data_IF_057082492033
#
_entry.id   IF_057082492033
#
_cell.length_a   1.000
_cell.length_b   1.000
_cell.length_c   1.000
_cell.angle_alpha   90.00
_cell.angle_beta   90.00
_cell.angle_gamma   90.00
#
_symmetry.space_group_name_H-M   'P 1'
#
loop_
_entity.id
_entity.type
_entity.pdbx_description
1 polymer ?
#
# COMPACT_ATOMS: atom_id res chain seq x y z
N UNK A 1 -16.18 -52.51 49.44
CA UNK A 1 -17.08 -51.97 50.54
C UNK A 1 -16.76 -51.69 51.71
N UNK A 2 -16.37 -50.50 52.18
CA UNK A 2 -15.85 -49.85 53.11
C UNK A 2 -14.80 -49.27 53.29
N UNK A 3 -14.39 -48.01 52.42
CA UNK A 3 -15.07 -46.37 53.42
C UNK A 3 -14.20 -46.68 54.79
N UNK A 4 -13.59 -45.65 55.36
CA UNK A 4 -13.62 -44.06 55.14
C UNK A 4 -12.79 -43.87 56.18
N UNK A 5 -11.98 -42.79 56.29
CA UNK A 5 -11.70 -41.63 57.03
C UNK A 5 -11.50 -41.86 58.67
N UNK A 6 -10.68 -41.61 59.06
CA UNK A 6 -9.85 -40.78 60.18
C UNK A 6 -8.93 -39.77 60.07
N UNK A 7 -8.89 -38.33 60.49
CA UNK A 7 -8.12 -37.45 61.16
C UNK A 7 -7.60 -37.29 62.20
N UNK A 8 -7.17 -36.31 63.45
CA UNK A 8 -6.40 -35.53 62.49
C UNK A 8 -4.98 -35.56 63.98
N UNK A 9 -4.49 -34.41 64.15
CA UNK A 9 -3.73 -33.54 65.16
C UNK A 9 -2.18 -34.39 65.63
N UNK A 10 -1.41 -33.51 66.13
CA UNK A 10 -0.84 -31.73 65.98
C UNK A 10 0.20 -31.77 66.65
N UNK A 11 0.65 -30.54 65.96
CA UNK A 11 2.36 -29.78 67.26
C UNK A 11 3.57 -30.48 66.87
N UNK A 12 4.40 -29.47 66.49
CA UNK A 12 4.64 -28.16 66.60
C UNK A 12 5.33 -27.22 66.30
N UNK A 13 5.87 -26.01 65.35
CA UNK A 13 6.93 -25.44 66.14
C UNK A 13 8.40 -25.26 64.59
N UNK A 14 8.50 -23.97 64.22
CA UNK A 14 9.03 -22.38 64.50
C UNK A 14 8.30 -21.95 63.09
N UNK A 15 7.85 -20.68 63.09
CA UNK A 15 8.25 -19.13 62.90
C UNK A 15 9.29 -19.01 62.16
N UNK A 16 9.14 -18.08 61.19
CA UNK A 16 9.69 -17.30 60.55
C UNK A 16 8.85 -16.07 60.33
N UNK A 17 8.67 -14.90 60.42
CA UNK A 17 7.72 -14.05 59.54
C UNK A 17 7.78 -13.42 57.75
N UNK A 18 6.57 -13.19 58.02
CA UNK A 18 6.10 -12.03 56.52
C UNK A 18 7.43 -11.23 56.17
N UNK A 19 7.22 -11.63 54.52
CA UNK A 19 7.32 -10.35 53.73
C UNK A 19 6.75 -10.75 52.37
N UNK A 20 5.81 -10.34 52.46
CA UNK A 20 4.83 -10.88 50.89
C UNK A 20 5.12 -9.36 50.08
N UNK A 21 6.33 -9.66 49.37
CA UNK A 21 7.24 -9.47 48.22
C UNK A 21 5.60 -9.17 46.84
N UNK A 22 4.87 -7.76 47.19
CA UNK A 22 3.71 -7.62 46.10
C UNK A 22 5.04 -7.52 44.43
N UNK A 23 5.33 -9.06 43.92
CA UNK A 23 6.00 -8.50 42.52
C UNK A 23 4.87 -8.09 41.44
N UNK A 24 4.94 -6.65 41.61
CA UNK A 24 4.30 -5.71 40.43
C UNK A 24 5.32 -6.76 39.32
N UNK A 25 4.95 -7.56 38.59
CA UNK A 25 5.26 -7.87 37.68
C UNK A 25 5.11 -6.39 36.21
N UNK A 26 5.57 -5.09 36.17
CA UNK A 26 5.68 -4.70 34.92
C UNK A 26 5.98 -5.36 33.47
N UNK A 27 4.34 -5.33 33.27
CA UNK A 27 4.36 -5.35 32.01
C UNK A 27 5.28 -4.80 31.29
N UNK A 28 6.40 -4.70 30.36
CA UNK A 28 7.30 -3.93 29.87
C UNK A 28 6.61 -3.94 28.11
N UNK A 29 5.83 -2.31 28.19
CA UNK A 29 5.40 -1.51 27.49
C UNK A 29 5.32 -2.39 25.85
N UNK A 30 3.97 -2.17 25.21
CA UNK A 30 3.84 -2.18 23.94
C UNK A 30 5.27 -1.87 23.40
N UNK A 31 5.55 -3.01 22.90
CA UNK A 31 6.64 -2.69 21.46
C UNK A 31 6.38 -1.58 20.41
N UNK A 32 5.74 -0.77 20.73
CA UNK A 32 6.09 0.85 19.90
C UNK A 32 6.72 0.28 18.48
N UNK A 33 6.38 -0.66 17.26
CA UNK A 33 7.10 -0.81 16.38
C UNK A 33 7.72 0.27 15.84
N UNK A 34 8.52 0.84 16.07
CA UNK A 34 9.52 1.97 15.71
C UNK A 34 10.11 1.75 14.13
N UNK A 35 9.09 2.68 13.20
CA UNK A 35 9.18 2.86 11.78
C UNK A 35 10.87 3.05 11.62
N UNK A 36 11.30 2.41 10.54
CA UNK A 36 12.89 2.34 10.18
C UNK A 36 13.48 3.87 9.99
N UNK A 37 14.41 4.27 10.20
CA UNK A 37 15.02 5.94 9.77
C UNK A 37 14.36 6.50 8.50
N UNK A 38 14.70 5.46 7.73
CA UNK A 38 14.92 6.04 5.82
C UNK A 38 13.21 5.93 5.81
N UNK A 39 12.05 5.03 6.60
CA UNK A 39 10.53 5.31 6.25
C UNK A 39 10.34 6.62 6.98
N UNK A 40 10.73 6.54 8.00
CA UNK A 40 10.43 7.96 8.99
C UNK A 40 11.00 9.17 8.12
N UNK A 41 11.68 9.52 7.11
CA UNK A 41 12.50 10.26 6.30
C UNK A 41 11.81 10.75 5.09
N UNK A 42 10.96 9.17 4.31
CA UNK A 42 10.03 9.18 3.29
C UNK A 42 8.90 10.01 3.79
N UNK A 43 8.30 9.20 5.12
CA UNK A 43 6.94 10.05 5.39
C UNK A 43 6.91 11.44 5.73
N UNK A 44 8.15 12.20 6.62
CA UNK A 44 8.01 13.79 6.51
C UNK A 44 8.59 14.21 5.33
N UNK A 45 8.90 13.89 4.28
CA UNK A 45 9.43 14.39 3.33
C UNK A 45 7.81 14.08 2.27
N UNK A 46 7.17 12.97 2.60
CA UNK A 46 5.49 12.96 1.74
C UNK A 46 4.31 14.18 2.26
N UNK A 47 4.40 14.20 3.80
CA UNK A 47 3.60 14.92 4.50
C UNK A 47 4.05 16.00 4.11
N UNK A 48 5.23 17.06 4.09
CA UNK A 48 5.74 18.31 3.37
C UNK A 48 5.09 18.50 1.72
N UNK A 49 4.45 17.41 0.97
CA UNK A 49 3.63 17.62 -0.05
C UNK A 49 2.35 18.40 0.18
N UNK A 50 1.72 17.76 1.41
CA UNK A 50 0.39 18.01 1.43
C UNK A 50 0.39 19.32 1.95
N UNK A 51 -1.22 19.96 1.86
CA UNK A 51 -1.60 21.10 2.35
C UNK A 51 -1.57 21.04 3.87
N UNK A 52 -0.97 22.19 4.61
CA UNK A 52 -0.72 21.85 6.10
C UNK A 52 -1.30 21.64 7.06
N UNK A 53 -2.97 22.21 6.63
CA UNK A 53 -3.50 21.33 7.72
C UNK A 53 -3.80 19.62 7.82
N UNK A 54 -3.25 18.39 6.90
CA UNK A 54 -3.72 17.66 7.23
C UNK A 54 -1.87 17.19 7.32
N UNK A 55 -0.86 17.33 7.40
CA UNK A 55 0.29 17.83 7.36
C UNK A 55 0.42 17.31 9.58
N UNK A 56 0.09 18.04 9.56
CA UNK A 56 -0.33 18.00 11.61
C UNK A 56 -0.04 16.83 12.40
N UNK A 57 -1.13 16.08 11.82
CA UNK A 57 -1.32 14.91 13.00
C UNK A 57 -0.43 14.12 13.43
N UNK A 58 -0.15 13.86 14.67
CA UNK A 58 0.88 12.78 14.88
C UNK A 58 0.26 11.11 14.22
N UNK A 59 1.30 10.66 13.96
CA UNK A 59 1.16 8.89 13.18
C UNK A 59 0.64 8.16 14.49
N UNK A 60 -0.37 7.53 14.06
CA UNK A 60 -1.13 6.29 15.14
C UNK A 60 -0.88 5.31 14.77
N UNK A 61 -0.97 3.81 15.53
CA UNK A 61 -1.28 2.47 14.61
C UNK A 61 -2.52 2.56 14.69
N UNK A 62 -2.99 2.36 14.18
CA UNK A 62 -4.39 1.68 14.32
C UNK A 62 -4.68 0.25 13.68
N UNK A 63 -5.98 -0.08 13.96
CA UNK A 63 -6.80 -1.47 13.88
C UNK A 63 -7.99 -1.02 12.95
N UNK A 64 -7.44 -1.26 11.46
CA UNK A 64 -8.39 -1.38 10.64
C UNK A 64 -9.28 -2.54 10.12
N UNK A 65 -10.25 -2.45 9.25
CA UNK A 65 -11.29 -4.01 9.14
C UNK A 65 -9.91 -4.56 7.64
N UNK A 66 -10.23 -5.54 7.24
CA UNK A 66 -8.93 -6.13 6.01
C UNK A 66 -10.55 -6.78 5.64
N UNK A 67 -10.13 -6.16 4.07
CA UNK A 67 -11.44 -7.06 2.95
C UNK A 67 -10.71 -7.90 2.13
N UNK A 68 -10.63 -9.00 1.48
CA UNK A 68 -10.22 -9.65 0.62
C UNK A 68 -10.90 -9.72 -0.83
N UNK A 69 -9.75 -9.07 -1.95
CA UNK A 69 -10.64 -8.57 -3.34
C UNK A 69 -10.38 -10.03 -4.02
N UNK A 70 -11.72 -10.37 -5.10
CA UNK A 70 -11.38 -11.12 -5.81
C UNK A 70 -10.73 -10.63 -7.14
N UNK A 71 -9.91 -11.76 -7.74
CA UNK A 71 -9.54 -11.21 -8.89
C UNK A 71 -9.44 -12.19 -10.39
N UNK A 72 -9.45 -11.33 -11.60
CA UNK A 72 -9.15 -12.51 -12.57
C UNK A 72 -8.00 -11.67 -13.54
N UNK A 73 -7.46 -12.94 -14.49
CA UNK A 73 -6.35 -12.92 -15.26
C UNK A 73 -5.80 -13.84 -16.01
N UNK A 74 -4.26 -14.56 -16.31
CA UNK A 74 -3.80 -15.11 -17.23
C UNK A 74 -4.32 -16.39 -17.20
N UNK A 75 -4.56 -17.27 -15.83
CA UNK A 75 -4.94 -17.82 -14.92
C UNK A 75 -6.35 -18.33 -14.93
N UNK A 76 -6.88 -17.13 -15.18
CA UNK A 76 -8.21 -17.50 -14.94
C UNK A 76 -9.04 -16.57 -13.53
N UNK A 77 -10.29 -17.14 -13.01
CA UNK A 77 -10.89 -15.89 -11.74
C UNK A 77 -10.17 -16.54 -10.43
N UNK A 78 -9.86 -16.19 -9.68
CA UNK A 78 -9.38 -16.61 -8.14
C UNK A 78 -10.44 -15.64 -7.09
N UNK A 79 -11.25 -16.93 -6.50
CA UNK A 79 -11.23 -16.12 -5.00
C UNK A 79 -11.27 -15.02 -4.18
N UNK A 80 -11.32 -14.41 -3.83
CA UNK A 80 -10.85 -13.76 -2.59
C UNK A 80 -10.17 -14.49 -1.56
N UNK A 81 -8.72 -14.00 -1.12
CA UNK A 81 -8.22 -14.48 -0.12
C UNK A 81 -8.38 -14.14 1.01
N UNK A 82 -8.56 -15.13 1.87
CA UNK A 82 -8.60 -15.20 3.31
C UNK A 82 -8.01 -14.59 4.35
N UNK A 83 -8.14 -13.27 4.68
CA UNK A 83 -7.64 -12.18 5.37
C UNK A 83 -7.81 -12.13 7.16
N UNK A 84 -6.80 -12.10 7.98
CA UNK A 84 -7.34 -11.69 9.27
C UNK A 84 -8.67 -10.71 9.27
N UNK A 85 -9.68 -10.80 10.26
CA UNK A 85 -10.74 -9.78 10.29
C UNK A 85 -10.22 -8.58 10.51
N UNK A 86 -8.82 -7.94 10.74
CA UNK A 86 -8.64 -6.66 10.88
C UNK A 86 -7.03 -6.66 10.45
N UNK A 87 -6.48 -5.40 10.50
CA UNK A 87 -4.66 -5.59 10.14
C UNK A 87 -4.50 -3.89 11.29
N UNK A 88 -3.11 -3.89 11.36
CA UNK A 88 -2.62 -2.84 12.33
C UNK A 88 -1.85 -1.83 11.06
N UNK A 89 -1.95 -1.08 11.43
CA UNK A 89 -1.59 -0.12 9.91
C UNK A 89 -0.87 1.36 10.77
N UNK A 90 0.00 2.20 10.44
CA UNK A 90 -0.10 3.52 10.82
C UNK A 90 -0.48 5.02 9.66
N UNK A 91 -0.81 5.43 10.70
CA UNK A 91 -2.16 6.54 9.95
C UNK A 91 -2.05 7.65 10.76
N UNK A 92 -2.21 8.90 10.18
CA UNK A 92 -2.40 9.87 11.07
C UNK A 92 -3.52 9.55 11.72
N UNK A 93 -3.63 10.60 12.94
CA UNK A 93 -4.60 10.03 14.35
C UNK A 93 -6.21 10.71 13.57
N UNK A 94 -6.97 9.81 14.20
CA UNK A 94 -8.22 10.07 13.67
C UNK A 94 -8.79 9.71 12.41
N UNK A 95 -8.29 9.14 11.26
CA UNK A 95 -8.17 8.80 10.10
C UNK A 95 -8.48 7.16 10.09
N UNK A 96 -8.09 6.25 11.08
CA UNK A 96 -7.86 4.99 10.37
C UNK A 96 -9.63 4.57 11.07
N UNK A 97 -10.29 4.66 11.41
CA UNK A 97 -11.73 4.53 11.88
C UNK A 97 -12.90 4.46 10.21
N UNK A 98 -12.33 5.82 9.89
CA UNK A 98 -13.15 5.84 7.90
C UNK A 98 -12.08 4.86 6.94
N UNK A 99 -11.22 4.42 7.11
CA UNK A 99 -10.52 3.53 6.12
C UNK A 99 -10.68 1.63 6.76
N UNK A 100 -10.43 1.25 5.58
CA UNK A 100 -10.40 -0.19 5.65
C UNK A 100 -8.92 -0.56 4.33
N UNK A 101 -8.05 -1.82 4.88
CA UNK A 101 -7.43 -2.33 4.27
C UNK A 101 -8.46 -3.23 3.34
N UNK A 102 -7.50 -3.37 1.80
CA UNK A 102 -8.00 -4.16 0.84
C UNK A 102 -6.78 -5.31 -0.36
N UNK A 103 -6.72 -6.24 -0.05
CA UNK A 103 -6.40 -6.71 -1.04
C UNK A 103 -6.78 -7.84 -1.63
N UNK A 104 -5.85 -8.25 -2.61
CA UNK A 104 -6.01 -9.48 -3.81
C UNK A 104 -5.46 -10.76 -3.28
N UNK A 105 -4.11 -10.70 -2.67
CA UNK A 105 -2.95 -11.64 -2.02
C UNK A 105 -3.34 -11.41 -0.38
N UNK A 106 -3.14 -12.75 -0.21
CA UNK A 106 -3.03 -12.93 1.43
C UNK A 106 -1.54 -12.57 2.38
N UNK A 107 -1.06 -11.88 1.57
CA UNK A 107 -0.06 -10.86 2.54
C UNK A 107 -0.31 -9.72 2.68
N UNK A 108 -0.02 -8.95 3.51
CA UNK A 108 -0.42 -7.42 4.13
C UNK A 108 0.30 -6.44 3.37
N UNK A 109 1.50 -6.68 2.87
CA UNK A 109 2.33 -5.52 1.34
C UNK A 109 1.51 -5.50 0.39
N UNK A 110 0.78 -6.54 -0.35
CA UNK A 110 -0.09 -6.49 -1.33
C UNK A 110 -1.24 -6.05 -1.48
N UNK A 111 -1.45 -5.13 -0.50
CA UNK A 111 -2.76 -4.06 -0.13
C UNK A 111 -2.67 -3.43 -0.24
N UNK A 112 -4.08 -2.07 -0.58
CA UNK A 112 -4.01 -0.75 -0.06
C UNK A 112 -5.02 -0.34 1.06
N UNK A 113 -4.97 0.95 1.30
CA UNK A 113 -6.10 1.55 1.91
C UNK A 113 -6.76 2.21 0.91
N UNK A 114 -8.02 1.90 1.39
CA UNK A 114 -9.13 2.83 1.14
C UNK A 114 -10.37 3.42 1.81
N UNK A 115 -11.36 4.44 1.17
CA UNK A 115 -12.34 4.39 2.30
C UNK A 115 -13.13 3.12 2.56
N UNK A 116 -13.74 2.92 4.04
CA UNK A 116 -14.33 2.54 4.46
C UNK A 116 -15.44 1.78 3.57
N UNK A 117 -16.18 0.59 3.17
CA UNK A 117 -17.69 -0.05 2.88
C UNK A 117 -17.13 0.24 0.79
N UNK A 118 -16.33 0.83 0.80
CA UNK A 118 -15.43 0.67 -0.67
C UNK A 118 -15.77 -0.98 -0.90
N UNK A 119 -15.49 -1.67 -2.65
CA UNK A 119 -15.91 -2.44 -3.04
C UNK A 119 -14.01 -2.66 -3.47
N UNK A 120 -13.68 -4.36 -3.86
CA UNK A 120 -12.66 -4.28 -4.80
C UNK A 120 -12.22 -5.77 -5.49
N UNK A 121 -11.81 -5.43 -6.39
CA UNK A 121 -11.30 -6.67 -7.70
C UNK A 121 -9.56 -6.13 -8.05
N UNK A 122 -8.95 -7.57 -8.21
CA UNK A 122 -7.89 -7.44 -8.85
C UNK A 122 -7.86 -7.83 -10.23
N UNK A 123 -6.67 -7.79 -10.97
CA UNK A 123 -6.09 -8.12 -12.09
C UNK A 123 -5.11 -8.82 -12.30
N UNK A 124 -4.21 -9.83 -12.92
CA UNK A 124 -3.08 -9.94 -12.70
C UNK A 124 -2.60 -10.87 -14.15
N UNK A 125 -1.42 -11.01 -14.33
CA UNK A 125 -0.91 -11.21 -15.47
C UNK A 125 0.77 -11.28 -15.78
N UNK A 126 1.44 -12.02 -16.90
CA UNK A 126 2.84 -11.70 -17.11
C UNK A 126 3.33 -9.90 -16.78
N UNK A 127 2.74 -8.79 -17.03
CA UNK A 127 2.74 -7.90 -17.14
C UNK A 127 2.80 -7.21 -15.03
N UNK A 128 2.07 -7.78 -14.85
CA UNK A 128 2.34 -7.89 -13.01
C UNK A 128 1.07 -7.99 -12.87
N UNK A 129 0.32 -6.81 -11.71
CA UNK A 129 -1.23 -6.88 -11.63
C UNK A 129 -1.85 -5.84 -11.05
N UNK A 130 -3.17 -5.23 -10.95
CA UNK A 130 -3.83 -3.97 -10.86
C UNK A 130 -4.71 -4.27 -9.82
N UNK A 131 -5.03 -4.04 -8.20
CA UNK A 131 -5.75 -3.59 -7.19
C UNK A 131 -6.73 -2.27 -7.42
N UNK A 132 -8.06 -2.22 -7.57
CA UNK A 132 -9.11 -1.29 -7.83
C UNK A 132 -9.82 -1.36 -6.57
N UNK A 133 -9.88 -0.68 -5.95
CA UNK A 133 -11.27 -0.13 -4.72
C UNK A 133 -11.78 0.91 -5.24
N UNK A 134 -12.88 0.68 -5.08
CA UNK A 134 -14.25 1.31 -5.37
C UNK A 134 -15.68 1.79 -4.89
N UNK A 135 -15.82 2.68 -4.82
CA UNK A 135 -17.05 3.18 -3.73
C UNK A 135 -18.65 1.90 -4.44
N UNK A 136 -18.60 1.51 -5.19
CA UNK A 136 -19.92 1.11 -6.03
C UNK A 136 -19.25 -0.64 -6.45
N UNK A 137 -20.05 -1.42 -6.18
CA UNK A 137 -19.70 -2.72 -6.84
C UNK A 137 -19.86 -2.96 -8.00
N UNK A 138 -19.06 -3.79 -8.65
CA UNK A 138 -19.50 -3.84 -10.29
C UNK A 138 -20.10 -5.12 -10.32
N UNK A 139 -20.64 -4.94 -11.58
CA UNK A 139 -21.61 -6.35 -12.19
C UNK A 139 -20.49 -6.83 -13.42
N UNK A 140 -20.65 -8.35 -13.61
CA UNK A 140 -19.77 -9.11 -14.99
C UNK A 140 -18.79 -9.02 -14.67
N UNK A 141 -17.95 -9.64 -15.85
CA UNK A 141 -16.41 -10.39 -16.03
C UNK A 141 -15.59 -8.98 -15.05
N UNK A 142 -14.67 -9.70 -14.29
CA UNK A 142 -13.81 -8.78 -13.63
C UNK A 142 -12.94 -7.82 -14.73
N UNK A 143 -12.49 -8.29 -15.77
CA UNK A 143 -11.55 -8.37 -16.99
C UNK A 143 -11.67 -7.10 -17.54
N UNK A 144 -13.35 -6.27 -17.49
CA UNK A 144 -14.31 -5.85 -18.14
C UNK A 144 -14.62 -4.78 -17.12
N UNK A 145 -13.82 -4.74 -15.77
CA UNK A 145 -14.05 -3.78 -15.11
C UNK A 145 -13.00 -2.49 -14.58
N UNK A 146 -12.09 -2.62 -15.48
CA UNK A 146 -10.82 -1.21 -15.54
C UNK A 146 -11.26 -0.28 -16.23
N UNK A 147 -12.00 -0.69 -17.17
CA UNK A 147 -12.84 0.64 -18.25
C UNK A 147 -14.10 1.36 -17.88
N UNK A 148 -14.40 0.35 -16.91
CA UNK A 148 -16.14 0.86 -15.94
C UNK A 148 -15.55 2.16 -14.86
N UNK A 149 -14.07 1.74 -14.16
CA UNK A 149 -13.66 2.38 -13.24
C UNK A 149 -13.11 3.88 -13.24
N UNK A 150 -12.45 3.99 -14.51
CA UNK A 150 -11.75 5.10 -15.30
C UNK A 150 -11.74 7.37 -14.87
N UNK A 151 -13.38 6.94 -14.93
CA UNK A 151 -13.74 8.23 -14.98
C UNK A 151 -14.27 8.57 -13.25
N UNK A 152 -14.27 7.44 -12.68
CA UNK A 152 -14.89 7.62 -11.47
C UNK A 152 -13.82 7.86 -10.04
N UNK A 153 -14.03 8.02 -8.66
CA UNK A 153 -13.67 7.96 -7.51
C UNK A 153 -12.97 6.26 -7.51
N UNK A 154 -11.53 6.26 -7.32
CA UNK A 154 -11.00 4.91 -7.11
C UNK A 154 -9.75 5.55 -6.41
N UNK A 155 -9.26 3.97 -5.80
CA UNK A 155 -7.93 3.80 -5.56
C UNK A 155 -7.44 2.69 -6.12
N UNK A 156 -6.77 2.77 -7.18
CA UNK A 156 -6.11 2.20 -8.24
C UNK A 156 -4.20 1.63 -7.32
N UNK A 157 -3.86 0.41 -7.00
CA UNK A 157 -2.53 0.17 -6.69
C UNK A 157 -2.07 -0.79 -8.10
N UNK A 158 -1.23 -0.30 -8.29
CA UNK A 158 -0.48 -1.14 -10.09
C UNK A 158 0.55 -1.87 -9.76
N UNK A 159 0.99 -3.07 -10.00
CA UNK A 159 2.76 -3.58 -10.09
C UNK A 159 2.74 -4.10 -11.41
N UNK A 160 4.10 -3.48 -11.85
CA UNK A 160 4.72 -3.59 -12.98
C UNK A 160 6.11 -4.92 -12.88
N UNK A 161 5.70 -6.04 -13.52
CA UNK A 161 6.94 -7.25 -13.28
C UNK A 161 8.17 -6.30 -14.81
N UNK A 162 9.21 -6.08 -14.32
CA UNK A 162 9.98 -5.83 -15.45
C UNK A 162 10.94 -6.56 -16.08
N UNK A 163 10.75 -8.19 -15.62
CA UNK A 163 11.45 -9.25 -15.67
C UNK A 163 10.45 -9.89 -17.20
N UNK A 164 9.53 -9.15 -17.21
CA UNK A 164 8.47 -9.99 -17.76
C UNK A 164 7.63 -8.49 -18.46
N UNK A 165 6.26 -9.20 -19.22
CA UNK A 165 6.03 -8.06 -20.33
C UNK A 165 5.50 -6.73 -19.76
N UNK A 166 5.52 -6.62 -18.16
CA UNK A 166 5.59 -5.22 -17.12
C UNK A 166 6.31 -4.50 -17.78
N UNK A 167 7.26 -4.61 -18.60
CA UNK A 167 8.97 -4.27 -18.63
C UNK A 167 8.61 -2.99 -19.39
N UNK A 168 7.31 -3.24 -20.31
CA UNK A 168 7.24 -2.40 -21.37
C UNK A 168 6.61 -0.61 -20.55
N UNK A 169 5.77 -0.53 -18.88
CA UNK A 169 4.88 -0.27 -18.32
C UNK A 169 6.23 0.09 -16.92
N UNK A 170 6.95 -0.46 -17.16
CA UNK A 170 8.75 -0.41 -15.83
C UNK A 170 9.02 1.16 -16.74
N UNK A 171 9.57 0.89 -18.18
CA UNK A 171 10.28 1.74 -19.08
C UNK A 171 9.66 3.14 -18.96
N UNK A 172 8.35 3.23 -19.88
CA UNK A 172 7.50 4.40 -20.09
C UNK A 172 7.63 4.98 -19.08
N UNK A 173 7.00 4.78 -17.52
CA UNK A 173 7.03 5.59 -16.75
C UNK A 173 8.48 5.97 -16.36
N UNK A 174 9.04 5.24 -15.95
CA UNK A 174 10.89 5.44 -15.16
C UNK A 174 11.44 6.18 -16.08
N UNK A 175 11.39 5.76 -17.34
CA UNK A 175 11.70 7.22 -18.46
C UNK A 175 11.54 8.68 -18.26
N UNK A 176 10.45 9.04 -17.43
CA UNK A 176 10.21 10.25 -17.15
C UNK A 176 10.43 10.85 -15.77
N UNK A 177 10.43 9.81 -14.77
CA UNK A 177 10.08 9.51 -13.38
C UNK A 177 11.67 9.83 -12.78
N UNK A 178 12.27 8.57 -13.52
CA UNK A 178 13.44 7.83 -12.46
C UNK A 178 15.07 8.28 -13.65
N UNK A 179 15.85 9.22 -13.29
CA UNK A 179 16.99 9.04 -13.99
C UNK A 179 17.39 7.87 -13.87
N UNK A 180 17.52 7.17 -13.03
CA UNK A 180 18.80 6.17 -13.17
C UNK A 180 18.46 4.67 -13.06
N UNK A 181 17.18 4.78 -13.82
CA UNK A 181 16.45 3.56 -14.68
C UNK A 181 16.77 4.17 -16.40
N UNK A 182 17.51 5.14 -16.67
CA UNK A 182 17.87 5.55 -17.98
C UNK A 182 18.39 4.19 -19.15
N UNK A 183 19.50 3.33 -18.12
CA UNK A 183 19.87 2.36 -18.77
C UNK A 183 19.04 1.02 -19.28
N UNK A 184 18.15 0.96 -18.41
CA UNK A 184 17.03 -0.09 -18.69
C UNK A 184 16.09 0.38 -19.29
N UNK A 185 15.62 1.75 -19.24
CA UNK A 185 14.83 1.98 -20.37
C UNK A 185 15.23 1.94 -21.77
N UNK A 186 16.60 2.08 -21.86
CA UNK A 186 16.92 2.08 -23.58
C UNK A 186 17.52 1.13 -24.13
N UNK A 187 17.60 -0.09 -22.61
CA UNK A 187 17.79 -1.84 -23.12
C UNK A 187 15.90 -2.41 -23.82
N UNK A 188 15.31 -1.96 -22.93
CA UNK A 188 13.56 -2.24 -23.38
C UNK A 188 13.27 -1.55 -24.69
N UNK A 189 13.64 -0.35 -24.89
CA UNK A 189 13.53 0.79 -26.29
C UNK A 189 14.15 0.02 -27.24
N UNK A 190 15.39 -0.64 -26.97
CA UNK A 190 16.81 -1.65 -28.21
C UNK A 190 15.85 -3.14 -28.64
N UNK A 191 14.63 -3.78 -27.55
CA UNK A 191 14.06 -4.34 -27.89
C UNK A 191 13.07 -4.15 -29.53
N UNK A 192 13.04 -2.70 -29.85
CA UNK A 192 12.30 -2.78 -31.36
C UNK A 192 10.60 -3.44 -30.76
N UNK A 193 10.39 -4.03 -30.06
CA UNK A 193 8.88 -4.45 -29.88
C UNK A 193 7.69 -3.03 -29.81
N UNK A 194 7.98 -2.17 -29.04
CA UNK A 194 6.73 -1.04 -29.17
C UNK A 194 7.35 0.37 -29.55
N UNK A 195 7.07 1.15 -30.30
CA UNK A 195 7.47 2.63 -31.08
C UNK A 195 8.40 3.28 -29.65
N UNK A 196 9.59 3.60 -30.07
CA UNK A 196 10.59 4.08 -29.26
C UNK A 196 10.36 5.58 -29.16
N UNK A 197 9.26 6.26 -29.57
CA UNK A 197 8.49 7.14 -28.74
C UNK A 197 7.59 7.21 -27.87
N UNK A 198 7.06 6.24 -27.44
CA UNK A 198 6.47 5.77 -26.03
C UNK A 198 6.98 6.20 -24.82
N UNK A 199 8.54 6.03 -25.44
CA UNK A 199 9.87 6.42 -23.97
C UNK A 199 10.52 7.62 -24.03
N UNK A 200 9.43 9.05 -23.50
CA UNK A 200 9.91 9.97 -23.44
C UNK A 200 10.80 10.26 -22.13
N UNK A 201 11.69 11.09 -22.36
CA UNK A 201 12.69 11.18 -20.83
C UNK A 201 12.08 12.69 -20.43
N UNK A 202 11.03 13.05 -19.97
CA UNK A 202 10.57 14.36 -19.50
C UNK A 202 9.42 14.00 -19.02
N UNK A 203 9.00 14.66 -17.71
CA UNK A 203 7.76 14.66 -16.76
C UNK A 203 6.60 14.49 -17.61
N UNK A 204 5.46 14.35 -17.33
CA UNK A 204 4.29 14.63 -17.87
C UNK A 204 4.06 16.19 -17.39
N UNK A 205 3.75 17.31 -18.60
CA UNK A 205 3.93 18.62 -18.19
C UNK A 205 3.36 19.28 -17.29
N UNK A 206 1.96 18.33 -16.87
CA UNK A 206 0.99 19.09 -16.04
C UNK A 206 1.20 18.77 -14.44
N UNK A 207 1.92 17.26 -14.11
CA UNK A 207 1.98 16.98 -12.91
C UNK A 207 2.91 17.84 -12.19
N UNK A 208 2.24 17.90 -10.93
CA UNK A 208 3.47 17.88 -10.14
C UNK A 208 4.24 16.54 -9.35
N UNK A 209 5.39 16.61 -9.30
CA UNK A 209 6.39 15.72 -9.21
C UNK A 209 7.07 16.60 -8.06
N UNK A 210 6.95 15.84 -6.35
CA UNK A 210 8.05 15.45 -5.64
C UNK A 210 8.63 14.50 -5.20
N UNK A 211 10.22 14.27 -5.39
CA UNK A 211 10.79 13.67 -5.31
C UNK A 211 11.01 13.12 -3.71
N UNK A 212 10.76 12.11 -3.42
CA UNK A 212 11.30 11.65 -2.00
C UNK A 212 12.34 11.45 -1.46
N UNK A 213 12.34 10.25 -2.70
CA UNK A 213 13.61 9.60 -2.49
C UNK A 213 14.43 9.56 -4.02
N UNK A 214 15.42 8.78 -4.23
CA UNK A 214 15.71 8.61 -5.85
C UNK A 214 14.87 7.07 -6.31
N UNK A 215 14.13 6.62 -5.19
CA UNK A 215 13.33 5.41 -6.01
C UNK A 215 11.93 5.09 -5.46
N UNK A 216 11.11 6.78 -5.00
CA UNK A 216 10.41 7.13 -4.48
C UNK A 216 9.41 8.35 -5.24
N UNK A 217 8.65 8.45 -5.43
CA UNK A 217 7.92 9.96 -6.08
C UNK A 217 6.59 10.28 -5.59
N UNK A 218 6.17 11.20 -4.91
CA UNK A 218 4.56 11.52 -5.03
C UNK A 218 4.28 12.53 -5.99
N UNK A 219 3.41 12.10 -6.90
CA UNK A 219 2.43 13.04 -7.90
C UNK A 219 1.06 13.48 -7.53
N UNK A 220 1.14 14.37 -8.37
CA UNK A 220 -0.75 14.93 -8.22
C UNK A 220 -0.85 14.93 -9.99
N UNK A 221 -1.32 14.58 -10.41
CA UNK A 221 -2.26 14.90 -12.19
C UNK A 221 -3.23 15.80 -11.40
N UNK A 222 -3.44 17.49 -12.48
CA UNK A 222 -4.48 17.72 -11.89
C UNK A 222 -5.32 17.54 -12.62
N UNK A 223 -7.24 18.06 -12.07
CA UNK A 223 -7.90 17.83 -12.93
C UNK A 223 -8.12 17.90 -14.32
N UNK A 224 -8.69 17.15 -15.12
CA UNK A 224 -8.64 17.21 -16.86
C UNK A 224 -7.75 17.22 -17.05
N UNK A 225 -6.24 16.87 -16.67
CA UNK A 225 -5.43 16.64 -17.22
C UNK A 225 -4.92 15.31 -17.36
N UNK A 226 -3.99 15.29 -18.07
CA UNK A 226 -3.05 13.79 -18.60
C UNK A 226 -2.09 13.81 -17.95
N UNK A 227 -1.68 12.44 -17.53
CA UNK A 227 -0.32 12.53 -16.91
C UNK A 227 -0.01 10.78 -16.14
N UNK A 228 0.97 11.02 -14.90
CA UNK A 228 1.31 10.12 -14.31
C UNK A 228 0.03 9.11 -13.82
N UNK A 229 -1.16 9.71 -13.20
CA UNK A 229 -2.05 9.61 -12.62
C UNK A 229 -3.21 8.33 -13.71
N UNK A 230 -3.02 9.38 -14.67
CA UNK A 230 -3.57 8.57 -16.32
C UNK A 230 -3.08 7.65 -16.89
N UNK A 231 -1.85 7.09 -16.44
CA UNK A 231 -0.90 6.01 -16.72
C UNK A 231 -1.31 4.86 -16.12
N UNK A 232 -1.88 5.21 -15.03
CA UNK A 232 -1.98 4.27 -13.61
C UNK A 232 -3.39 3.67 -13.73
N UNK A 233 -4.21 3.62 -14.86
CA UNK A 233 -5.42 3.35 -15.32
C UNK A 233 -7.03 4.14 -14.73
N UNK A 234 -6.43 5.50 -14.85
CA UNK A 234 -7.57 6.76 -14.58
C UNK A 234 -7.75 7.28 -15.68
N UNK A 235 -8.76 7.71 -15.88
CA UNK A 235 -9.17 8.71 -16.94
C UNK A 235 -9.07 10.46 -16.89
N UNK A 236 -8.34 11.23 -17.25
CA UNK A 236 -8.92 12.78 -17.35
C UNK A 236 -10.00 12.76 -16.52
N UNK A 237 -10.19 13.38 -15.45
CA UNK A 237 -11.31 13.70 -14.78
C UNK A 237 -11.71 15.01 -13.77
N UNK A 238 -12.47 15.52 -12.99
CA UNK A 238 -13.14 16.72 -12.29
C UNK A 238 -12.00 16.39 -11.14
N UNK A 239 -11.76 15.72 -10.72
CA UNK A 239 -10.99 15.69 -9.64
C UNK A 239 -9.22 15.69 -9.53
N UNK A 240 -8.03 15.86 -8.81
CA UNK A 240 -6.98 15.61 -9.36
C UNK A 240 -6.36 13.93 -8.91
N UNK A 241 -5.70 13.30 -9.40
CA UNK A 241 -5.02 12.09 -9.10
C UNK A 241 -4.14 11.82 -8.43
N UNK A 242 -4.24 11.71 -7.10
CA UNK A 242 -3.02 12.17 -6.56
C UNK A 242 -2.47 10.63 -6.19
N UNK A 243 -0.89 10.54 -5.66
CA UNK A 243 -0.36 9.61 -6.09
C UNK A 243 0.88 8.95 -5.92
N UNK A 244 1.43 8.09 -5.77
CA UNK A 244 2.53 7.67 -5.04
C UNK A 244 3.51 6.82 -6.22
N UNK A 245 4.72 6.51 -6.59
CA UNK A 245 5.29 5.75 -7.24
C UNK A 245 6.69 5.04 -7.08
N UNK A 246 7.05 3.98 -6.90
CA UNK A 246 7.83 3.35 -6.03
C UNK A 246 8.96 2.61 -7.27
N UNK A 247 9.87 2.29 -7.26
CA UNK A 247 10.91 2.12 -8.86
C UNK A 247 11.76 0.79 -7.18
N UNK A 248 11.78 -0.75 -7.18
CA UNK A 248 12.74 -1.24 -6.85
C UNK A 248 13.31 -2.03 -7.59
N UNK A 249 13.92 -3.04 -6.72
CA UNK A 249 14.51 -4.35 -7.78
C UNK A 249 15.73 -3.85 -8.35
N UNK A 250 16.47 -4.46 -9.04
CA UNK A 250 17.80 -4.61 -9.76
C UNK A 250 17.49 -3.64 -11.18
N UNK A 251 18.22 -2.45 -11.32
CA UNK A 251 18.46 -1.54 -12.89
C UNK A 251 19.12 -2.35 -13.58
N UNK A 252 20.41 -3.30 -13.25
CA UNK A 252 21.50 -3.90 -14.01
C UNK A 252 21.14 -5.15 -14.18
N UNK A 253 20.38 -5.60 -13.93
CA UNK A 253 20.17 -6.50 -14.29
C UNK A 253 21.07 -8.44 -13.81
N UNK A 254 21.37 -7.97 -12.92
CA UNK A 254 22.79 -8.58 -12.26
C UNK A 254 21.79 -9.36 -10.65
N UNK A 255 20.15 -9.47 -10.74
CA UNK A 255 19.31 -9.98 -9.27
C UNK A 255 18.20 -10.14 -10.06
N UNK A 256 16.52 -9.81 -9.47
CA UNK A 256 15.42 -9.63 -9.66
C UNK A 256 15.25 -8.61 -10.52
N UNK A 257 15.01 -9.00 -11.28
CA UNK A 257 15.34 -7.27 -12.55
C UNK A 257 13.81 -6.26 -12.22
N UNK A 258 13.49 -5.37 -12.41
CA UNK A 258 13.09 -3.75 -12.06
C UNK A 258 11.74 -3.54 -11.53
N UNK A 259 11.20 -3.38 -10.13
CA UNK A 259 9.69 -3.58 -9.97
C UNK A 259 9.09 -1.89 -10.27
N UNK A 260 8.30 -1.89 -11.06
CA UNK A 260 7.65 -0.49 -10.55
C UNK A 260 5.87 -0.77 -9.97
N UNK A 261 5.64 -0.23 -8.74
CA UNK A 261 4.52 -0.18 -8.34
C UNK A 261 4.21 1.23 -7.95
N UNK A 262 2.62 1.94 -8.49
CA UNK A 262 2.21 2.59 -8.53
C UNK A 262 0.46 2.56 -8.18
N UNK A 263 0.75 4.18 -7.27
CA UNK A 263 -0.39 4.21 -6.52
C UNK A 263 -1.34 5.16 -7.10
N UNK A 264 -2.50 5.15 -7.53
CA UNK A 264 -3.70 6.19 -8.41
C UNK A 264 -4.47 6.67 -7.35
N UNK A 265 -4.85 7.98 -6.62
CA UNK A 265 -5.87 7.80 -5.69
C UNK A 265 -6.64 8.93 -6.23
N UNK A 266 -8.03 8.73 -6.60
CA UNK A 266 -9.21 9.85 -6.86
C UNK A 266 -10.28 9.85 -6.16
N UNK A 267 -10.48 10.69 -5.11
CA UNK A 267 -11.86 10.33 -4.41
C UNK A 267 -12.45 11.71 -4.41
N UNK A 268 -13.71 11.80 -3.84
CA UNK A 268 -14.46 12.86 -4.21
C UNK A 268 -14.45 13.91 -3.12
N UNK A 269 -14.65 15.34 -3.32
CA UNK A 269 -14.41 16.68 -2.29
C UNK A 269 -14.52 15.95 -0.97
N UNK A 270 -15.84 15.02 -0.60
CA UNK A 270 -15.77 14.53 1.00
C UNK A 270 -15.03 13.60 1.31
N UNK A 271 -13.78 13.05 0.39
CA UNK A 271 -13.15 12.14 1.10
C UNK A 271 -11.96 12.23 0.86
N UNK A 272 -11.49 13.06 0.14
CA UNK A 272 -10.24 13.94 -0.19
C UNK A 272 -9.06 14.04 0.82
N UNK A 273 -9.69 14.67 1.80
CA UNK A 273 -8.97 14.24 3.41
C UNK A 273 -8.41 13.06 4.36
N UNK A 274 -8.65 11.85 3.05
CA UNK A 274 -8.38 10.41 3.65
C UNK A 274 -6.75 10.40 3.00
N UNK A 275 -6.55 10.75 1.59
CA UNK A 275 -5.49 10.67 1.02
C UNK A 275 -3.88 10.64 1.71
N UNK A 276 -4.25 11.66 2.71
CA UNK A 276 -2.38 11.84 3.63
C UNK A 276 -2.29 10.53 4.43
N UNK A 277 -3.90 9.71 5.15
CA UNK A 277 -3.86 8.47 5.22
C UNK A 277 -3.11 7.12 4.66
N UNK A 278 -3.54 7.07 3.07
CA UNK A 278 -3.65 6.00 2.42
C UNK A 278 -1.92 6.09 1.66
N UNK A 279 -1.51 7.70 1.54
CA UNK A 279 -0.22 7.38 0.91
C UNK A 279 0.67 6.99 2.13
N UNK A 280 0.45 7.59 3.62
CA UNK A 280 1.47 7.36 4.59
C UNK A 280 1.46 5.89 5.14
N UNK A 281 0.04 5.43 4.83
CA UNK A 281 0.25 3.71 5.10
C UNK A 281 1.00 2.58 4.15
N UNK A 282 1.01 3.40 2.41
CA UNK A 282 1.41 2.91 1.47
C UNK A 282 2.91 2.77 1.38
N UNK A 283 3.65 4.15 2.46
CA UNK A 283 5.55 4.18 2.32
C UNK A 283 5.45 3.52 3.54
N UNK A 284 4.82 3.64 5.05
CA UNK A 284 5.28 2.26 5.89
C UNK A 284 4.92 1.07 5.62
N UNK A 285 4.68 0.43 4.74
CA UNK A 285 3.94 -0.76 4.04
C UNK A 285 5.21 -0.82 3.06
N UNK A 286 6.10 -0.10 2.72
CA UNK A 286 7.31 -0.38 1.92
C UNK A 286 8.75 -1.58 2.32
N UNK A 287 8.47 -1.51 4.09
CA UNK A 287 9.15 -2.07 4.51
C UNK A 287 9.00 -3.57 4.24
N UNK A 288 7.81 -4.53 3.97
CA UNK A 288 8.04 -6.00 3.50
C UNK A 288 8.47 -6.20 2.23
N UNK A 289 8.94 -5.64 1.45
CA UNK A 289 9.40 -6.02 0.27
C UNK A 289 11.13 -5.88 0.25
N UNK A 290 11.89 -5.68 0.94
CA UNK A 290 13.23 -6.27 1.19
C UNK A 290 13.66 -6.79 2.38
#
# INVERSE_FOLDING_TARGET
>A
MSATSRAPSTLRRDVIAAALGLSVTIVPACAETSLKPAISALIEKFTATLTLSLSQRPLTEARVPAIGCPQDGQLGPKKAPKLPKTVRIIVPEGMGPSLAFYSADESIDAGVLAPRNWHCFGIYGSSGSGLYVIPRGLRGPILNRPEKVKNGPAVIKRFFNGEASGRFGVARISARIFPQAHRYVESVRALGIVDPKDYVFVPWPADRLDRLSDSVVSYATPLGAQGLGTELGLAPGREPILGLVFLTGDLEGKGDGPYLEGLAVRLDRATQHLYPAIGVAKIASTEAAR
#
